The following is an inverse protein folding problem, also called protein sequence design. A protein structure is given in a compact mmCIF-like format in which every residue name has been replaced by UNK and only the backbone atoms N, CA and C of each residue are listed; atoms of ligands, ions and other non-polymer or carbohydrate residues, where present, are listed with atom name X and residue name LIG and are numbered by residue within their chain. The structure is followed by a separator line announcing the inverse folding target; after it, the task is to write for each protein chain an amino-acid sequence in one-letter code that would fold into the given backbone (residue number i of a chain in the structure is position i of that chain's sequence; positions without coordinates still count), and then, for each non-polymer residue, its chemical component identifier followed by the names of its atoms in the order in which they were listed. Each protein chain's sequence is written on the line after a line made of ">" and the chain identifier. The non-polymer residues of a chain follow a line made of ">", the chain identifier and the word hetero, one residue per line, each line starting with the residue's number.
data_IF_782897194351
#
_entry.id   IF_782897194351
#
_cell.length_a   1.000
_cell.length_b   1.000
_cell.length_c   1.000
_cell.angle_alpha   90.00
_cell.angle_beta   90.00
_cell.angle_gamma   90.00
#
_symmetry.space_group_name_H-M   'P 1'
#
loop_
_entity.id
_entity.type
_entity.pdbx_description
1 polymer ?
#
# COMPACT_ATOMS: atom_id res chain seq x y z
N UNK A 1 0.47 -16.44 -14.32
CA UNK A 1 -0.35 -16.21 -13.05
C UNK A 1 0.59 -15.17 -12.56
N UNK A 2 -0.39 -14.32 -11.85
CA UNK A 2 0.00 -12.79 -11.46
C UNK A 2 0.65 -13.28 -10.09
N UNK A 3 2.17 -12.83 -10.06
CA UNK A 3 2.27 -12.49 -8.12
C UNK A 3 2.27 -11.41 -8.21
N UNK A 4 1.75 -11.37 -6.87
CA UNK A 4 1.79 -10.00 -6.37
C UNK A 4 2.69 -9.85 -4.81
N UNK A 5 3.72 -8.64 -4.57
CA UNK A 5 4.24 -8.74 -3.06
C UNK A 5 3.54 -7.72 -2.24
N UNK A 6 3.20 -8.19 -1.43
CA UNK A 6 2.81 -6.94 0.12
C UNK A 6 3.61 -5.97 0.19
N UNK A 7 3.65 -4.95 0.34
CA UNK A 7 4.38 -4.00 0.88
C UNK A 7 4.43 -3.79 2.48
N UNK A 8 3.21 -3.22 2.83
CA UNK A 8 2.43 -3.56 4.16
C UNK A 8 0.78 -2.92 4.35
N UNK A 9 0.79 -3.17 5.55
CA UNK A 9 -0.93 -3.31 5.69
C UNK A 9 -1.56 -3.00 7.16
N UNK A 10 -2.73 -2.91 7.17
CA UNK A 10 -3.20 -2.49 8.74
C UNK A 10 -4.06 -3.35 8.31
N UNK A 11 -5.22 -3.32 9.62
CA UNK A 11 -6.12 -4.59 10.35
C UNK A 11 -6.74 -3.79 11.45
N UNK A 12 -7.43 -3.33 11.17
CA UNK A 12 -8.37 -2.71 11.92
C UNK A 12 -9.08 -3.45 13.17
N UNK A 13 -9.25 -4.69 13.00
CA UNK A 13 -10.13 -5.92 13.75
C UNK A 13 -9.13 -6.45 14.79
N UNK A 14 -7.68 -6.40 14.35
CA UNK A 14 -6.50 -7.05 15.45
C UNK A 14 -5.86 -5.29 15.66
N UNK A 15 -5.94 -4.71 15.18
CA UNK A 15 -5.18 -2.92 15.72
C UNK A 15 -3.58 -3.46 15.01
N UNK A 16 -3.20 -3.97 14.35
CA UNK A 16 -2.44 -4.50 13.99
C UNK A 16 -1.82 -3.94 12.53
N UNK A 17 -0.23 -3.16 12.74
CA UNK A 17 0.26 -3.17 11.30
C UNK A 17 1.39 -3.93 10.85
N UNK A 18 1.23 -3.98 9.63
CA UNK A 18 2.40 -5.32 8.80
C UNK A 18 3.28 -4.81 8.23
N UNK A 19 4.81 -4.58 8.35
CA UNK A 19 5.43 -4.04 7.41
C UNK A 19 6.25 -5.17 6.83
N UNK A 20 6.33 -5.00 5.35
CA UNK A 20 7.19 -6.32 4.32
C UNK A 20 8.94 -6.32 4.81
N UNK A 21 9.69 -7.22 5.26
CA UNK A 21 10.82 -6.98 5.58
C UNK A 21 11.61 -6.98 4.59
N UNK A 22 11.18 -7.41 3.16
CA UNK A 22 11.99 -7.47 2.13
C UNK A 22 12.10 -5.96 1.69
N UNK A 23 11.42 -4.96 2.50
CA UNK A 23 11.67 -3.46 1.89
C UNK A 23 12.39 -2.66 2.32
N UNK A 24 12.88 -3.54 4.06
CA UNK A 24 13.49 -3.28 5.34
C UNK A 24 14.51 -1.69 4.73
N UNK A 25 15.30 -1.69 3.03
CA UNK A 25 16.38 -0.92 3.08
C UNK A 25 15.22 0.41 2.68
N UNK A 26 13.73 1.03 2.73
CA UNK A 26 13.34 1.52 2.77
C UNK A 26 13.86 2.95 3.08
N UNK A 27 13.92 3.90 2.48
CA UNK A 27 13.91 5.19 4.24
C UNK A 27 12.98 5.44 5.13
N UNK A 28 13.62 5.74 6.56
CA UNK A 28 12.61 5.22 7.50
C UNK A 28 11.48 6.25 7.30
N UNK A 29 11.69 7.37 6.66
CA UNK A 29 10.32 8.64 7.13
C UNK A 29 9.70 7.67 6.03
N UNK A 30 9.66 7.35 4.76
CA UNK A 30 9.36 6.40 3.76
C UNK A 30 8.22 5.18 4.72
N UNK A 31 9.16 4.86 5.78
CA UNK A 31 8.03 3.70 6.42
C UNK A 31 7.37 4.26 7.33
N UNK A 32 7.80 5.32 7.85
CA UNK A 32 6.89 5.99 8.84
C UNK A 32 5.75 6.77 8.45
N UNK A 33 6.18 7.47 7.22
CA UNK A 33 4.61 7.63 6.26
C UNK A 33 3.56 6.65 5.73
N UNK A 34 4.09 5.35 5.52
CA UNK A 34 3.18 4.14 4.98
C UNK A 34 2.36 3.30 6.62
N UNK A 35 3.20 3.86 7.50
CA UNK A 35 2.76 3.35 8.63
C UNK A 35 1.36 4.36 9.38
N UNK A 36 1.74 5.08 8.55
CA UNK A 36 0.41 6.61 9.47
C UNK A 36 -0.14 6.42 8.78
N UNK A 37 -0.53 6.57 6.88
CA UNK A 37 -1.28 6.37 6.17
C UNK A 37 -1.90 5.26 6.33
N UNK A 38 -1.25 4.12 6.81
CA UNK A 38 -2.35 2.83 6.78
C UNK A 38 -3.50 2.71 7.80
N UNK A 39 -2.33 3.42 9.01
CA UNK A 39 -3.49 3.32 10.22
C UNK A 39 -4.76 4.41 10.11
N UNK A 40 -4.20 5.37 9.48
CA UNK A 40 -5.25 6.67 9.87
C UNK A 40 -6.22 5.93 8.84
N UNK A 41 -6.02 5.57 7.94
CA UNK A 41 -6.72 4.90 7.06
C UNK A 41 -7.97 3.88 7.90
N UNK A 42 -7.27 2.99 8.28
CA UNK A 42 -8.35 1.84 9.08
C UNK A 42 -9.09 2.51 9.78
N UNK A 43 -8.45 3.07 10.79
CA UNK A 43 -9.23 4.23 12.00
C UNK A 43 -10.29 5.02 11.20
N UNK A 44 -10.09 5.53 9.92
CA UNK A 44 -11.15 6.05 9.36
C UNK A 44 -12.44 5.03 8.90
N UNK A 45 -11.94 4.83 8.23
CA UNK A 45 -12.89 3.62 7.37
C UNK A 45 -13.01 1.87 7.74
N UNK A 46 -12.26 1.54 8.74
CA UNK A 46 -12.14 -0.12 9.10
C UNK A 46 -11.71 -0.88 8.53
N UNK A 47 -12.13 -2.08 8.38
CA UNK A 47 -11.33 -2.89 7.45
C UNK A 47 -10.32 -3.52 7.51
N UNK A 48 -9.66 -4.17 6.31
CA UNK A 48 -8.20 -4.03 6.33
C UNK A 48 -7.69 -4.02 5.17
N UNK A 49 -6.60 -3.42 5.10
CA UNK A 49 -5.68 -2.05 3.87
C UNK A 49 -4.62 -2.96 4.02
N UNK A 50 -4.57 -3.70 2.52
CA UNK A 50 -3.06 -4.20 2.26
C UNK A 50 -2.70 -3.33 1.22
N UNK A 51 -1.19 -2.44 1.01
CA UNK A 51 -0.56 -2.05 -0.14
C UNK A 51 0.21 -3.36 -0.92
N UNK A 52 -0.08 -3.81 -2.20
CA UNK A 52 0.81 -4.65 -2.77
C UNK A 52 1.29 -3.99 -4.32
N UNK A 53 2.34 -4.98 -4.66
CA UNK A 53 2.67 -4.65 -6.09
C UNK A 53 2.12 -5.38 -6.85
N UNK A 54 1.87 -5.40 -8.20
CA UNK A 54 1.29 -6.59 -8.73
C UNK A 54 2.31 -6.95 -9.95
N UNK A 55 2.20 -8.05 -10.73
CA UNK A 55 3.53 -8.20 -11.65
C UNK A 55 4.01 -7.32 -12.78
N UNK A 56 3.75 -5.81 -12.79
CA UNK A 56 3.89 -5.29 -13.13
C UNK A 56 4.98 -3.80 -12.45
N UNK A 57 4.79 -4.10 -11.35
CA UNK A 57 5.56 -2.73 -10.56
C UNK A 57 4.23 -1.98 -10.06
N UNK A 58 3.10 -1.91 -10.77
CA UNK A 58 1.90 -0.95 -9.98
C UNK A 58 2.09 -1.47 -8.61
N UNK A 59 1.25 -0.28 -7.39
CA UNK A 59 1.16 -0.25 -6.51
C UNK A 59 -0.40 -0.17 -6.00
N UNK A 60 -1.13 -0.91 -5.51
CA UNK A 60 -2.52 -1.56 -5.44
C UNK A 60 -2.79 -0.90 -4.33
N UNK A 61 -3.74 -0.30 -3.82
CA UNK A 61 -4.32 -0.25 -2.76
C UNK A 61 -5.51 -1.55 -2.23
N UNK A 62 -5.59 -2.90 -1.47
CA UNK A 62 -6.66 -3.68 -1.74
C UNK A 62 -7.20 -2.94 -0.19
N UNK A 63 -8.73 -3.55 -0.34
CA UNK A 63 -8.92 -3.34 1.08
C UNK A 63 -10.35 -4.37 1.16
N UNK A 64 -10.23 -5.22 1.78
CA UNK A 64 -11.15 -6.15 2.66
C UNK A 64 -12.22 -5.87 3.68
N UNK A 65 -13.39 -6.52 4.35
CA UNK A 65 -13.94 -6.31 5.18
C UNK A 65 -14.90 -7.74 5.19
N UNK A 66 -15.28 -8.10 5.96
CA UNK A 66 -16.20 -9.58 6.45
C UNK A 66 -17.56 -8.80 5.98
N UNK A 67 -18.67 -9.21 5.51
CA UNK A 67 -19.71 -8.91 5.05
C UNK A 67 -20.57 -8.50 6.44
N UNK A 68 -20.55 -8.78 7.76
CA UNK A 68 -20.93 -9.02 9.01
C UNK A 68 -20.42 -7.41 9.43
N UNK A 69 -19.44 -6.89 8.67
CA UNK A 69 -19.07 -5.55 9.51
C UNK A 69 -20.04 -4.57 8.73
N UNK A 70 -20.74 -3.99 9.44
CA UNK A 70 -21.83 -3.60 9.09
C UNK A 70 -21.57 -1.62 9.14
N UNK A 71 -20.28 -1.85 10.06
CA UNK A 71 -19.40 -0.26 10.36
C UNK A 71 -18.57 0.11 9.44
N UNK A 72 -17.95 -0.97 8.45
CA UNK A 72 -17.32 -0.24 7.58
C UNK A 72 -17.58 0.28 6.21
N UNK A 73 -17.29 1.09 6.33
CA UNK A 73 -17.39 2.48 5.27
C UNK A 73 -17.00 2.75 3.92
N UNK A 74 -17.71 1.92 3.47
CA UNK A 74 -17.07 1.14 1.61
C UNK A 74 -17.19 2.77 0.52
N UNK A 75 -18.15 3.91 1.15
CA UNK A 75 -17.90 4.74 0.34
C UNK A 75 -16.72 5.13 0.61
N UNK A 76 -16.55 5.43 1.83
CA UNK A 76 -15.47 6.51 2.59
C UNK A 76 -14.46 5.92 2.09
N UNK A 77 -14.25 4.73 2.32
CA UNK A 77 -12.83 3.77 1.62
C UNK A 77 -12.21 4.10 0.73
N UNK A 78 -13.43 4.26 -0.59
CA UNK A 78 -13.06 4.95 -2.25
C UNK A 78 -12.63 6.21 -1.86
N UNK A 79 -13.09 6.80 -1.40
CA UNK A 79 -12.61 8.43 -1.74
C UNK A 79 -11.03 8.25 -0.57
N UNK A 80 -11.38 8.15 0.03
CA UNK A 80 -9.73 7.84 0.92
C UNK A 80 -8.61 7.36 0.36
N UNK A 81 -9.25 6.21 -0.51
CA UNK A 81 -7.69 6.27 -1.21
C UNK A 81 -7.53 6.50 -2.38
N UNK A 82 -8.36 7.14 -3.19
CA UNK A 82 -8.31 8.79 -3.87
C UNK A 82 -7.54 9.20 -3.09
N UNK A 83 -8.18 9.93 -2.20
CA UNK A 83 -7.33 10.82 -1.46
C UNK A 83 -5.78 10.82 -1.41
N UNK A 84 -5.45 9.28 -0.74
CA UNK A 84 -4.10 9.06 -0.95
C UNK A 84 -3.20 9.05 -1.67
N UNK A 85 -3.90 8.45 -3.19
CA UNK A 85 -3.49 8.57 -4.28
C UNK A 85 -2.93 9.73 -4.84
N UNK A 86 -3.84 10.86 -4.54
CA UNK A 86 -3.59 12.24 -4.89
C UNK A 86 -2.50 12.85 -4.04
N UNK A 87 -3.01 12.56 -2.63
CA UNK A 87 -1.64 13.30 -1.48
C UNK A 87 -0.38 13.04 -1.33
N UNK A 88 -0.21 11.95 -1.57
CA UNK A 88 1.04 10.68 -1.28
C UNK A 88 1.38 10.30 -2.98
N UNK A 89 1.13 11.07 -4.06
CA UNK A 89 1.53 10.43 -5.20
C UNK A 89 2.95 10.51 -5.93
N UNK A 90 3.77 11.12 -5.47
CA UNK A 90 5.14 11.35 -5.51
C UNK A 90 5.86 9.80 -4.62
N UNK A 91 5.15 9.73 -3.34
CA UNK A 91 5.84 8.37 -2.51
C UNK A 91 5.60 7.35 -2.97
N UNK A 92 4.10 7.03 -3.74
CA UNK A 92 3.89 6.19 -4.14
C UNK A 92 4.26 5.61 -5.57
N UNK A 93 4.47 6.56 -6.66
CA UNK A 93 5.25 6.83 -7.92
C UNK A 93 7.08 6.16 -7.63
N UNK A 94 7.52 6.96 -6.42
CA UNK A 94 9.18 6.22 -5.91
C UNK A 94 9.04 5.21 -5.74
N UNK A 95 7.86 4.70 -4.56
CA UNK A 95 7.94 3.07 -4.31
C UNK A 95 7.83 2.45 -5.87
N UNK A 96 6.95 2.48 -6.47
CA UNK A 96 6.51 1.60 -7.72
C UNK A 96 8.08 1.62 -8.49
N UNK A 97 8.97 2.94 -8.55
CA UNK A 97 10.02 2.54 -8.94
C UNK A 97 11.24 1.65 -9.04
N UNK A 98 11.11 1.96 -7.44
CA UNK A 98 12.00 1.35 -6.52
C UNK A 98 11.46 -0.19 -6.79
N UNK A 99 10.42 -0.67 -6.19
CA UNK A 99 9.91 -2.06 -6.77
C UNK A 99 10.67 -3.01 -8.76
N UNK A 100 10.32 -2.01 -9.27
CA UNK A 100 10.77 -1.98 -10.32
C UNK A 100 11.87 -2.45 -10.87
N UNK A 101 13.32 -1.79 -10.25
CA UNK A 101 14.42 -1.69 -10.29
C UNK A 101 14.88 -2.66 -9.87
N UNK A 102 14.79 -2.90 -8.22
CA UNK A 102 15.45 -4.08 -7.35
C UNK A 102 14.92 -5.15 -7.20
N UNK A 103 13.39 -5.20 -7.67
CA UNK A 103 12.68 -6.73 -7.55
C UNK A 103 12.37 -6.95 -8.75
N UNK A 104 11.98 -6.54 -10.13
CA UNK A 104 11.91 -6.95 -11.21
C UNK A 104 12.86 -6.28 -12.28
N UNK A 105 13.85 -5.94 -11.58
CA UNK A 105 15.00 -5.47 -12.71
C UNK A 105 14.90 -4.81 -13.57
N UNK A 106 14.51 -3.75 -13.86
CA UNK A 106 13.97 -3.01 -14.93
C UNK A 106 14.87 -1.65 -14.83
N UNK A 107 15.61 -1.45 -16.42
CA UNK A 107 16.66 -0.71 -16.69
C UNK A 107 15.74 0.75 -16.61
N UNK A 108 16.29 1.67 -15.45
CA UNK A 108 16.04 2.82 -15.32
C UNK A 108 16.22 3.79 -16.70
N UNK A 109 17.27 3.48 -17.30
CA UNK A 109 17.94 4.60 -18.11
C UNK A 109 16.93 3.91 -19.14
N UNK A 110 16.70 2.67 -19.70
CA UNK A 110 16.28 2.66 -20.61
C UNK A 110 17.22 2.16 -21.47
N UNK A 111 18.44 1.78 -21.33
CA UNK A 111 19.26 2.17 -22.45
C UNK A 111 20.09 0.54 -22.43
N UNK A 112 20.20 0.27 -23.43
CA UNK A 112 20.57 -1.33 -23.58
C UNK A 112 21.14 -1.43 -24.27
#
# INVERSE_FOLDING_TARGET
>A
MMDTKVLCGANSYEQKYYFNQEFSSLPQSIKDELHIMCVLYTEDVGGILTLEFDDSGALEFKVTAPEEDYLFDEIGSVLKIKQYQEEKREMLESLELYYRTFFLGEDLDGEE
#
